data_IF_912461821490
#
_entry.id   IF_912461821490
#
_cell.length_a   1.000
_cell.length_b   1.000
_cell.length_c   1.000
_cell.angle_alpha   90.00
_cell.angle_beta   90.00
_cell.angle_gamma   90.00
#
_symmetry.space_group_name_H-M   'P 1'
#
loop_
_entity.id
_entity.type
_entity.pdbx_description
1 polymer ?
#
# COMPACT_ATOMS: atom_id res chain seq x y z
N UNK A 1 19.71 -3.10 13.03
CA UNK A 1 18.31 -4.24 12.40
C UNK A 1 17.59 -4.44 13.67
N UNK A 2 16.57 -3.97 13.79
CA UNK A 2 15.33 -4.01 14.20
C UNK A 2 14.29 -4.78 14.55
N UNK A 3 14.76 -6.23 14.95
CA UNK A 3 13.27 -7.07 14.27
C UNK A 3 12.35 -7.37 15.55
N UNK A 4 10.79 -7.73 14.24
CA UNK A 4 9.89 -7.96 14.97
C UNK A 4 8.95 -8.99 14.22
N UNK A 5 8.25 -9.66 15.17
CA UNK A 5 7.65 -11.33 15.10
C UNK A 5 6.05 -11.15 15.83
N UNK A 6 5.67 -11.59 14.69
CA UNK A 6 4.09 -11.69 15.25
C UNK A 6 3.77 -13.14 14.62
N UNK A 7 2.81 -13.57 15.55
CA UNK A 7 2.38 -15.34 15.32
C UNK A 7 1.00 -14.80 15.35
N UNK A 8 -0.04 -15.30 14.66
CA UNK A 8 -1.27 -15.15 14.78
C UNK A 8 -2.42 -16.32 14.27
N UNK A 9 -2.98 -17.22 15.44
CA UNK A 9 -3.71 -18.60 15.51
C UNK A 9 -4.96 -18.46 15.75
N UNK A 10 -5.84 -19.47 15.79
CA UNK A 10 -7.19 -19.69 16.22
C UNK A 10 -6.60 -20.70 17.45
N UNK A 11 -7.02 -19.86 18.38
CA UNK A 11 -7.28 -20.29 19.64
C UNK A 11 -8.49 -20.13 20.29
N UNK A 12 -9.54 -21.40 20.30
CA UNK A 12 -10.40 -21.05 20.83
C UNK A 12 -11.82 -20.54 19.66
N UNK A 13 -11.77 -20.84 18.24
CA UNK A 13 -12.24 -20.66 16.97
C UNK A 13 -12.15 -19.24 16.66
N UNK A 14 -11.10 -18.39 17.48
CA UNK A 14 -10.69 -17.39 17.59
C UNK A 14 -9.49 -16.92 16.97
N UNK A 15 -9.27 -15.90 16.09
CA UNK A 15 -7.96 -15.34 15.45
C UNK A 15 -7.51 -14.47 16.88
N UNK A 16 -5.94 -14.96 17.35
CA UNK A 16 -5.44 -14.78 18.65
C UNK A 16 -3.82 -14.38 18.20
N UNK A 17 -3.49 -13.89 18.95
CA UNK A 17 -1.66 -13.26 18.66
C UNK A 17 -1.44 -14.47 19.83
N UNK A 18 -0.53 -15.78 19.51
CA UNK A 18 0.22 -16.29 19.97
C UNK A 18 1.65 -15.95 20.09
N UNK A 19 2.25 -15.53 19.37
CA UNK A 19 3.96 -14.85 19.46
C UNK A 19 3.44 -13.47 19.10
N UNK A 20 4.22 -12.52 20.19
CA UNK A 20 4.69 -11.38 19.51
C UNK A 20 5.74 -10.78 20.07
N UNK A 21 6.75 -10.30 19.50
CA UNK A 21 8.30 -10.31 19.69
C UNK A 21 8.50 -8.98 18.96
N UNK A 22 9.07 -7.64 19.46
CA UNK A 22 9.91 -6.38 18.83
C UNK A 22 11.25 -6.19 19.66
N UNK A 23 12.49 -6.09 18.98
CA UNK A 23 13.03 -5.45 19.36
C UNK A 23 13.28 -3.82 19.13
N UNK A 24 13.94 -2.99 20.57
CA UNK A 24 13.60 -1.32 20.34
C UNK A 24 14.21 -0.89 19.19
N UNK A 25 13.59 0.22 18.05
CA UNK A 25 12.29 0.92 18.54
C UNK A 25 11.62 0.28 17.90
N UNK A 26 11.30 -0.55 17.61
CA UNK A 26 10.14 -1.07 16.98
C UNK A 26 9.04 -1.95 18.01
N UNK A 27 8.01 -1.40 17.81
CA UNK A 27 6.53 -2.20 18.83
C UNK A 27 5.52 -2.08 18.16
N UNK A 28 4.89 -3.65 18.79
CA UNK A 28 3.52 -3.58 17.88
C UNK A 28 2.67 -3.12 19.43
N UNK A 29 1.63 -2.63 18.99
CA UNK A 29 0.06 -2.87 19.81
C UNK A 29 -0.52 -3.04 19.59
N UNK A 30 -1.67 -4.51 20.11
CA UNK A 30 -2.36 -5.24 19.89
C UNK A 30 -3.76 -4.79 21.05
N UNK A 31 -4.62 -4.35 20.49
CA UNK A 31 -5.81 -3.66 21.16
C UNK A 31 -6.61 -4.86 21.44
N UNK A 32 -7.68 -5.16 22.75
CA UNK A 32 -7.80 -6.38 22.54
C UNK A 32 -9.82 -6.17 22.37
N UNK A 33 -10.05 -4.85 22.19
CA UNK A 33 -11.45 -4.72 21.64
C UNK A 33 -11.01 -3.42 20.05
N UNK A 34 -11.29 -4.02 19.23
CA UNK A 34 -11.18 -3.32 17.99
C UNK A 34 -12.40 -2.86 17.57
N UNK A 35 -13.20 -3.61 17.52
CA UNK A 35 -14.41 -3.91 16.58
C UNK A 35 -15.78 -4.68 17.64
N UNK A 36 -16.96 -4.70 17.27
CA UNK A 36 -18.03 -5.51 17.66
C UNK A 36 -17.26 -6.68 18.16
N UNK A 37 -18.32 -7.48 19.08
CA UNK A 37 -17.68 -8.77 20.03
C UNK A 37 -17.74 -9.71 19.13
N UNK A 38 -19.07 -9.53 17.42
CA UNK A 38 -19.12 -10.49 16.67
C UNK A 38 -17.63 -10.95 15.45
N UNK A 39 -17.39 -9.83 15.47
CA UNK A 39 -15.56 -9.90 14.50
C UNK A 39 -14.84 -10.27 15.21
N UNK A 40 -14.63 -11.61 14.55
CA UNK A 40 -12.92 -12.26 14.41
C UNK A 40 -11.91 -11.46 13.91
N UNK A 41 -11.31 -10.57 14.28
CA UNK A 41 -10.00 -10.03 13.78
C UNK A 41 -9.45 -9.46 14.66
N UNK A 42 -8.04 -10.00 14.80
CA UNK A 42 -6.81 -9.17 15.48
C UNK A 42 -6.42 -7.86 14.30
N UNK A 43 -6.27 -6.46 15.37
CA UNK A 43 -5.73 -5.66 15.06
C UNK A 43 -4.59 -5.69 15.23
N UNK A 44 -3.56 -4.91 14.76
CA UNK A 44 -1.30 -4.58 14.90
C UNK A 44 -1.41 -3.19 15.07
N UNK A 45 -0.96 -2.19 15.45
CA UNK A 45 -0.41 -1.37 15.18
C UNK A 45 0.75 -1.74 15.29
N UNK A 46 1.86 -1.27 14.26
CA UNK A 46 3.04 -1.21 14.31
C UNK A 46 3.60 0.08 14.61
N UNK A 47 4.54 0.45 14.96
CA UNK A 47 5.32 1.78 15.55
C UNK A 47 6.45 1.63 15.66
N UNK A 48 7.45 2.56 15.53
CA UNK A 48 8.63 2.89 15.62
C UNK A 48 9.13 4.12 17.22
N UNK A 49 9.06 4.04 18.12
CA UNK A 49 9.60 4.84 18.97
C UNK A 49 10.68 5.83 18.11
N UNK A 50 10.79 7.15 18.98
CA UNK A 50 11.89 8.28 18.15
C UNK A 50 10.99 9.36 16.50
N UNK A 51 9.75 8.84 16.59
CA UNK A 51 8.96 9.70 15.93
C UNK A 51 8.98 9.39 14.07
N UNK A 52 9.92 8.41 13.59
CA UNK A 52 9.89 8.16 12.56
C UNK A 52 11.10 7.77 12.70
N UNK A 53 11.45 6.82 10.99
CA UNK A 53 13.03 5.97 10.80
C UNK A 53 14.23 6.95 10.20
N UNK A 54 15.44 7.02 10.84
CA UNK A 54 16.36 7.91 11.22
C UNK A 54 17.52 7.02 10.40
N UNK A 55 18.55 7.85 9.68
CA UNK A 55 19.65 7.81 8.77
C UNK A 55 20.29 6.19 8.97
N UNK A 56 19.87 4.98 8.41
CA UNK A 56 20.86 4.01 8.17
C UNK A 56 19.90 2.60 9.29
N UNK A 57 18.34 3.16 9.77
CA UNK A 57 17.69 2.18 10.99
C UNK A 57 17.51 1.25 9.59
N UNK A 58 17.25 -0.03 9.74
CA UNK A 58 16.61 -1.22 9.49
C UNK A 58 16.07 -2.08 10.23
N UNK A 59 14.51 -1.79 10.01
CA UNK A 59 13.65 -2.19 9.96
C UNK A 59 13.09 -3.83 9.69
N UNK A 60 13.03 -4.79 10.11
CA UNK A 60 12.58 -5.98 10.01
C UNK A 60 11.28 -6.98 10.44
N UNK A 61 10.24 -7.38 10.10
CA UNK A 61 8.96 -7.71 10.16
C UNK A 61 8.73 -9.12 10.08
N UNK A 62 8.56 -9.72 10.41
CA UNK A 62 7.85 -11.57 10.47
C UNK A 62 6.27 -11.59 10.84
N UNK A 63 5.53 -11.77 9.94
CA UNK A 63 4.28 -12.25 10.21
C UNK A 63 3.98 -13.79 10.04
N UNK A 64 3.15 -14.55 10.53
CA UNK A 64 3.10 -15.56 10.33
C UNK A 64 1.19 -15.81 10.73
N UNK A 65 0.74 -15.53 9.61
CA UNK A 65 -1.21 -15.62 10.06
C UNK A 65 -1.73 -17.31 9.26
N UNK A 66 -2.06 -17.84 10.51
CA UNK A 66 -2.21 -18.98 10.53
C UNK A 66 -3.82 -19.13 10.21
N UNK A 67 -4.32 -20.38 9.74
CA UNK A 67 -5.15 -21.20 8.80
C UNK A 67 -6.45 -20.23 9.42
N UNK A 68 -7.45 -19.53 8.61
CA UNK A 68 -9.47 -19.46 8.85
C UNK A 68 -8.88 -17.60 9.64
N UNK A 69 -7.47 -17.42 10.10
CA UNK A 69 -7.17 -16.35 11.14
C UNK A 69 -7.66 -15.15 10.24
N UNK A 70 -7.89 -14.06 11.16
CA UNK A 70 -8.34 -12.51 10.18
C UNK A 70 -6.99 -11.72 10.92
N UNK A 71 -6.14 -10.83 10.34
CA UNK A 71 -5.19 -10.10 10.98
C UNK A 71 -5.37 -8.62 10.20
N UNK A 72 -5.26 -7.14 10.88
CA UNK A 72 -5.35 -5.93 10.36
C UNK A 72 -4.30 -5.55 10.96
N UNK A 73 -2.98 -5.35 9.93
CA UNK A 73 -1.79 -4.49 10.18
C UNK A 73 -1.54 -3.07 9.82
N UNK A 74 -2.24 -2.49 10.90
CA UNK A 74 -1.32 -0.90 10.42
C UNK A 74 -0.59 0.08 11.20
N UNK A 75 -1.10 0.99 11.25
CA UNK A 75 0.35 2.11 11.79
C UNK A 75 -0.50 3.02 12.39
N UNK A 76 -0.30 3.58 13.74
CA UNK A 76 -1.01 4.90 14.61
C UNK A 76 -0.80 6.07 13.99
N UNK A 77 0.01 6.32 13.05
CA UNK A 77 0.31 7.74 12.25
C UNK A 77 1.96 7.15 10.78
N UNK A 78 1.92 8.28 10.05
CA UNK A 78 2.57 8.58 8.99
C UNK A 78 3.91 8.12 9.39
N UNK A 79 4.50 7.06 8.60
CA UNK A 79 5.51 6.83 8.95
C UNK A 79 6.81 7.64 8.63
N UNK A 80 7.23 8.58 9.11
CA UNK A 80 8.26 9.89 8.77
C UNK A 80 9.60 8.80 8.35
N UNK A 81 10.06 9.43 7.39
CA UNK A 81 12.20 9.00 7.31
C UNK A 81 12.32 10.35 7.19
N UNK A 82 13.72 10.65 7.86
CA UNK A 82 14.20 11.55 8.15
C UNK A 82 15.26 11.82 7.18
N UNK A 83 15.69 12.55 6.67
CA UNK A 83 17.16 12.74 6.39
C UNK A 83 18.34 11.94 6.27
N UNK A 84 19.08 11.54 5.15
CA UNK A 84 19.76 10.27 5.28
C UNK A 84 21.35 11.37 5.33
N UNK A 85 22.32 11.03 6.03
CA UNK A 85 23.30 11.16 6.76
C UNK A 85 24.46 10.26 6.16
N UNK A 86 25.41 10.93 4.69
CA UNK A 86 26.05 10.40 3.97
C UNK A 86 25.41 9.63 2.82
N UNK A 87 25.90 8.45 2.73
CA UNK A 87 25.47 7.37 1.73
C UNK A 87 24.41 6.67 2.05
N UNK A 88 24.36 6.61 3.43
CA UNK A 88 23.03 5.58 4.19
C UNK A 88 21.90 5.64 3.25
N UNK A 89 21.07 4.75 3.38
CA UNK A 89 19.93 3.91 2.54
C UNK A 89 19.20 3.51 4.72
N UNK A 90 18.18 4.07 4.55
CA UNK A 90 16.84 3.38 5.18
C UNK A 90 16.19 2.53 4.92
N UNK A 91 16.25 0.89 5.63
CA UNK A 91 15.48 0.03 5.08
C UNK A 91 14.25 -0.28 5.87
N UNK A 92 13.13 -1.11 5.56
CA UNK A 92 12.12 -1.53 6.09
C UNK A 92 11.52 -2.68 5.22
N UNK A 93 11.83 -3.82 6.20
CA UNK A 93 11.17 -5.44 5.38
C UNK A 93 10.26 -5.83 6.00
N UNK A 94 8.95 -6.32 4.89
CA UNK A 94 7.29 -7.30 6.19
C UNK A 94 7.78 -8.30 4.96
N UNK A 95 7.35 -9.44 5.91
CA UNK A 95 7.26 -10.76 5.34
C UNK A 95 6.45 -11.58 6.02
N UNK A 96 5.17 -11.72 5.39
CA UNK A 96 4.21 -12.54 5.68
C UNK A 96 3.88 -14.06 5.01
N UNK A 97 3.54 -14.82 5.69
CA UNK A 97 3.01 -16.06 5.74
C UNK A 97 1.19 -15.77 6.16
N UNK A 98 0.86 -16.56 4.77
CA UNK A 98 -0.84 -16.17 5.15
C UNK A 98 -1.04 -18.01 4.42
N UNK A 99 -2.32 -18.53 5.47
CA UNK A 99 -2.59 -19.90 5.77
C UNK A 99 -3.77 -19.83 5.04
N UNK A 100 -4.59 -20.85 5.23
CA UNK A 100 -5.82 -21.30 4.17
C UNK A 100 -6.45 -20.92 5.20
N UNK A 101 -7.33 -20.16 4.25
CA UNK A 101 -8.42 -19.09 4.33
C UNK A 101 -7.80 -17.92 5.28
N UNK A 102 -7.63 -17.43 5.28
CA UNK A 102 -6.71 -16.61 6.06
C UNK A 102 -6.77 -15.47 5.80
N UNK A 103 -6.80 -13.82 6.06
CA UNK A 103 -6.89 -12.77 5.49
C UNK A 103 -5.83 -12.00 6.37
N UNK A 104 -4.93 -11.67 5.74
CA UNK A 104 -4.33 -10.45 6.12
C UNK A 104 -4.77 -9.34 5.32
N UNK A 105 -4.75 -7.97 6.55
CA UNK A 105 -4.93 -6.45 5.77
C UNK A 105 -3.71 -5.92 6.12
N UNK A 106 -3.06 -5.38 5.06
CA UNK A 106 -2.01 -4.15 5.30
C UNK A 106 -2.12 -2.99 5.27
N UNK A 107 -2.96 -2.16 6.03
CA UNK A 107 -3.17 -0.66 5.80
C UNK A 107 -2.44 0.42 6.85
N UNK A 108 -1.34 0.30 6.46
CA UNK A 108 -0.42 1.44 7.60
C UNK A 108 -0.75 2.70 6.40
N UNK A 109 -0.77 3.98 7.23
CA UNK A 109 -0.90 5.46 7.22
C UNK A 109 0.71 5.59 6.12
N UNK A 110 0.63 6.70 5.16
CA UNK A 110 1.32 7.19 4.41
C UNK A 110 3.34 7.13 4.77
N UNK A 111 3.97 6.85 3.84
CA UNK A 111 5.26 6.70 4.16
C UNK A 111 4.91 8.72 3.78
N UNK A 112 6.38 9.44 4.60
CA UNK A 112 6.33 10.44 3.90
C UNK A 112 7.64 10.91 4.60
N UNK A 113 8.94 10.95 3.17
CA UNK A 113 10.28 10.92 3.11
C UNK A 113 10.33 12.92 3.41
N UNK A 114 11.19 13.10 4.15
CA UNK A 114 11.56 14.24 4.12
C UNK A 114 12.75 14.68 3.28
N UNK A 115 12.74 15.97 3.15
CA UNK A 115 14.15 16.42 2.52
C UNK A 115 15.48 15.94 2.39
N UNK A 116 16.34 15.34 1.38
CA UNK A 116 17.04 14.36 1.84
C UNK A 116 17.36 12.95 2.08
N UNK A 117 15.95 12.59 2.15
CA UNK A 117 15.83 11.19 3.01
C UNK A 117 16.03 10.49 1.45
N UNK A 118 16.72 9.25 1.93
CA UNK A 118 17.13 7.81 1.02
C UNK A 118 16.38 6.59 1.51
N UNK A 119 15.37 6.02 1.20
CA UNK A 119 14.22 5.01 2.17
C UNK A 119 14.28 3.80 0.79
N UNK A 120 14.45 2.26 1.27
CA UNK A 120 13.79 1.44 0.71
C UNK A 120 12.97 0.61 1.39
N UNK A 121 11.74 0.31 1.55
CA UNK A 121 10.84 -0.79 1.85
C UNK A 121 10.76 -1.97 0.64
N UNK A 122 10.84 -3.06 1.25
CA UNK A 122 9.93 -4.09 0.80
C UNK A 122 9.10 -4.89 1.37
N UNK A 123 8.11 -5.29 0.42
CA UNK A 123 7.26 -6.08 1.73
C UNK A 123 7.01 -7.48 0.71
N UNK A 124 7.28 -8.74 1.35
CA UNK A 124 6.98 -10.25 0.65
C UNK A 124 6.37 -10.90 1.56
N UNK A 125 4.87 -11.22 0.47
CA UNK A 125 3.85 -12.12 0.88
C UNK A 125 3.75 -13.24 0.51
N UNK A 126 3.44 -14.60 1.41
CA UNK A 126 3.55 -15.60 0.79
C UNK A 126 2.14 -16.38 1.24
N UNK A 127 1.11 -16.66 0.15
CA UNK A 127 -0.09 -17.03 -0.17
C UNK A 127 -0.32 -18.71 -0.27
N UNK A 128 -1.12 -18.50 0.38
CA UNK A 128 -1.69 -20.59 -0.48
C UNK A 128 -2.80 -19.87 -0.89
N UNK A 129 -3.78 -20.83 -2.01
CA UNK A 129 -5.20 -20.78 -3.01
C UNK A 129 -5.88 -20.19 -2.39
N UNK A 130 -6.37 -20.08 -1.38
CA UNK A 130 -7.48 -19.31 -1.02
C UNK A 130 -7.53 -18.54 0.45
N UNK A 131 -6.23 -18.37 0.92
CA UNK A 131 -5.36 -17.23 1.36
C UNK A 131 -6.31 -15.74 0.76
N UNK A 132 -6.67 -14.66 1.47
CA UNK A 132 -6.93 -13.18 1.25
C UNK A 132 -6.20 -12.82 1.81
N UNK A 133 -5.39 -11.06 0.88
CA UNK A 133 -4.98 -10.08 1.35
C UNK A 133 -4.98 -9.23 0.68
N UNK A 134 -5.46 -7.85 1.41
CA UNK A 134 -5.06 -6.65 1.00
C UNK A 134 -4.28 -5.65 1.31
N UNK A 135 -3.90 -5.28 0.31
CA UNK A 135 -2.44 -4.05 0.82
C UNK A 135 -2.49 -2.59 0.40
N UNK A 136 -2.46 -1.64 0.93
CA UNK A 136 -2.41 -0.33 0.78
C UNK A 136 -0.91 0.33 1.11
N UNK A 137 -0.64 0.02 0.15
CA UNK A 137 1.27 0.99 -0.10
C UNK A 137 1.21 2.44 -0.98
N UNK A 138 1.30 3.62 0.06
CA UNK A 138 1.73 4.86 -0.54
C UNK A 138 2.22 5.72 -0.14
N UNK A 139 2.33 6.79 -0.62
CA UNK A 139 3.65 7.88 -0.13
C UNK A 139 2.93 8.74 -0.40
N UNK A 140 3.43 9.99 0.28
CA UNK A 140 3.12 11.24 0.43
C UNK A 140 4.29 12.25 -0.60
N UNK A 141 3.96 13.38 -1.01
CA UNK A 141 5.32 14.31 -1.77
C UNK A 141 6.30 14.59 -0.46
N UNK A 142 5.78 14.83 0.52
CA UNK A 142 6.69 14.83 1.87
C UNK A 142 6.24 16.18 2.52
N UNK A 143 6.78 17.15 3.51
CA UNK A 143 6.56 18.37 4.28
C UNK A 143 5.57 18.77 3.72
N UNK A 144 4.25 18.49 3.16
CA UNK A 144 3.30 19.67 2.30
C UNK A 144 2.98 20.99 2.64
N UNK A 145 2.56 20.97 4.55
CA UNK A 145 2.92 22.10 5.17
C UNK A 145 4.19 22.97 5.11
N UNK A 146 5.11 22.48 5.35
CA UNK A 146 6.55 22.75 5.72
C UNK A 146 6.71 23.54 4.30
N UNK A 147 6.47 23.13 2.75
CA UNK A 147 6.73 23.80 1.55
C UNK A 147 7.84 22.76 0.92
N UNK A 148 7.54 21.34 1.31
CA UNK A 148 8.74 19.99 0.64
C UNK A 148 7.72 19.29 0.09
N UNK A 149 7.99 19.46 -1.45
CA UNK A 149 7.39 18.95 -1.97
C UNK A 149 8.35 18.06 -3.14
N UNK A 150 8.92 16.24 -3.10
CA UNK A 150 9.55 15.50 -3.32
C UNK A 150 10.48 15.91 -3.60
N UNK A 151 11.55 16.37 -2.17
CA UNK A 151 12.62 16.38 -2.07
C UNK A 151 13.63 16.06 -1.86
N UNK A 152 12.63 14.83 -1.63
CA UNK A 152 13.93 13.45 -0.79
C UNK A 152 14.63 12.96 -2.13
N UNK A 153 15.85 12.01 -1.51
CA UNK A 153 17.19 11.72 -2.90
C UNK A 153 16.07 10.39 -3.28
N UNK A 154 15.70 9.28 -2.57
CA UNK A 154 15.36 8.07 -2.91
C UNK A 154 14.36 7.77 -2.29
N UNK A 155 13.39 7.07 -2.89
CA UNK A 155 12.23 6.76 -2.31
C UNK A 155 12.34 5.15 -3.53
N UNK A 156 11.86 3.92 -2.67
CA UNK A 156 11.93 2.52 -3.38
C UNK A 156 10.70 1.82 -2.69
N UNK A 157 9.94 1.14 -3.44
CA UNK A 157 8.80 0.30 -2.91
C UNK A 157 8.76 -0.93 -3.44
N UNK A 158 8.88 -2.14 -3.04
CA UNK A 158 8.58 -3.42 -3.46
C UNK A 158 8.05 -3.90 -3.03
N UNK A 159 6.51 -4.64 -3.68
CA UNK A 159 5.86 -5.48 -3.62
C UNK A 159 5.74 -6.98 -4.09
N UNK A 160 6.21 -7.89 -3.30
CA UNK A 160 6.15 -9.42 -3.94
C UNK A 160 5.03 -10.10 -3.38
N UNK A 161 4.86 -10.95 -4.16
CA UNK A 161 3.34 -11.50 -3.97
C UNK A 161 3.84 -12.91 -3.87
N UNK A 162 4.04 -14.33 -3.51
CA UNK A 162 4.43 -15.78 -4.27
C UNK A 162 3.21 -16.66 -3.47
N UNK A 163 2.77 -17.60 -4.67
CA UNK A 163 2.15 -18.85 -3.87
C UNK A 163 3.11 -19.69 -3.66
N UNK A 164 2.61 -20.88 -3.04
CA UNK A 164 2.98 -22.30 -2.94
C UNK A 164 4.55 -22.58 -3.95
N UNK A 165 5.21 -23.18 -3.22
CA UNK A 165 6.63 -23.42 -4.06
C UNK A 165 7.20 -22.24 -5.06
N UNK A 166 7.17 -21.00 -3.75
CA UNK A 166 7.96 -19.68 -4.18
C UNK A 166 7.47 -19.35 -5.71
N UNK A 167 6.58 -19.55 -6.25
CA UNK A 167 6.26 -19.37 -8.07
C UNK A 167 5.75 -17.31 -7.41
N UNK A 168 6.21 -16.55 -8.48
CA UNK A 168 5.47 -15.32 -8.37
C UNK A 168 4.28 -14.94 -8.82
N UNK A 169 2.96 -14.63 -8.46
CA UNK A 169 1.73 -13.86 -8.42
C UNK A 169 2.00 -12.77 -8.78
N UNK A 170 2.69 -11.46 -8.05
CA UNK A 170 2.57 -10.34 -8.32
C UNK A 170 4.03 -9.93 -7.87
N UNK A 171 4.46 -8.99 -8.77
CA UNK A 171 5.99 -7.75 -8.61
C UNK A 171 5.37 -6.64 -9.01
N UNK A 172 5.58 -5.85 -7.90
CA UNK A 172 5.81 -4.34 -8.62
C UNK A 172 6.77 -3.36 -7.56
N UNK A 173 7.74 -2.90 -8.19
CA UNK A 173 8.47 -1.56 -7.90
C UNK A 173 8.21 -0.38 -8.31
N UNK A 174 8.46 0.62 -7.10
CA UNK A 174 8.11 1.92 -7.35
C UNK A 174 9.44 2.49 -7.32
N UNK A 175 10.15 3.63 -7.77
CA UNK A 175 11.37 4.01 -7.55
C UNK A 175 11.46 5.37 -8.06
N UNK A 176 11.24 6.47 -7.41
CA UNK A 176 11.05 7.42 -7.09
C UNK A 176 12.91 8.04 -6.75
N UNK A 177 13.78 8.62 -7.80
CA UNK A 177 14.90 8.86 -7.62
C UNK A 177 15.23 10.31 -8.20
N UNK A 178 15.86 10.67 -7.48
CA UNK A 178 16.45 12.23 -8.01
C UNK A 178 17.59 11.57 -9.63
N UNK A 179 16.80 11.87 -10.54
CA UNK A 179 17.11 11.81 -12.25
C UNK A 179 18.17 12.57 -12.35
N UNK A 180 19.39 12.33 -13.25
CA UNK A 180 20.23 13.29 -14.07
C UNK A 180 18.97 14.57 -15.29
N UNK A 181 18.83 14.20 -14.77
CA UNK A 181 17.41 14.79 -16.56
C UNK A 181 16.20 15.28 -16.07
N UNK A 182 15.46 14.45 -15.00
CA UNK A 182 14.68 15.49 -13.93
C UNK A 182 14.22 14.92 -12.94
N UNK A 183 13.85 16.02 -12.20
CA UNK A 183 13.51 16.18 -10.39
C UNK A 183 12.60 15.12 -10.68
N UNK A 184 12.48 14.51 -9.54
CA UNK A 184 11.23 13.93 -8.91
C UNK A 184 10.19 14.72 -8.68
N UNK A 185 9.78 16.23 -8.26
CA UNK A 185 8.97 17.01 -8.81
C UNK A 185 8.62 17.04 -9.83
N UNK A 186 9.00 17.34 -10.90
CA UNK A 186 8.71 17.16 -12.17
C UNK A 186 8.26 16.46 -13.20
N UNK A 187 8.39 15.26 -12.53
CA UNK A 187 8.17 14.11 -12.87
C UNK A 187 6.52 13.94 -12.24
N UNK A 188 6.29 14.51 -10.86
CA UNK A 188 4.90 13.98 -10.73
C UNK A 188 4.14 15.40 -10.61
N UNK A 189 4.69 16.32 -11.18
CA UNK A 189 3.58 17.09 -10.82
C UNK A 189 3.02 18.34 -9.67
N UNK A 190 1.72 18.49 -10.07
CA UNK A 190 0.83 18.96 -8.99
C UNK A 190 0.69 17.72 -8.27
N UNK A 191 1.20 16.43 -8.60
CA UNK A 191 0.19 15.02 -7.48
C UNK A 191 1.20 15.29 -6.66
N UNK A 192 0.10 15.20 -5.16
CA UNK A 192 1.19 15.26 -4.29
C UNK A 192 0.82 13.55 -2.94
N UNK A 193 -0.05 12.51 -3.50
CA UNK A 193 -0.13 11.28 -3.24
C UNK A 193 0.37 9.70 -4.67
N UNK A 194 0.83 9.07 -4.13
CA UNK A 194 0.83 7.86 -4.94
C UNK A 194 0.17 7.03 -3.83
N UNK A 195 -0.88 5.83 -4.12
CA UNK A 195 -1.10 4.87 -3.61
C UNK A 195 -1.68 3.42 -4.35
N UNK A 196 -1.20 2.50 -4.12
CA UNK A 196 -0.93 1.39 -4.66
C UNK A 196 -2.22 0.44 -3.80
N UNK A 197 -2.80 -0.11 -4.19
CA UNK A 197 -3.88 -1.19 -3.46
C UNK A 197 -3.69 -2.02 -3.98
N UNK A 198 -3.96 -3.13 -3.27
CA UNK A 198 -3.56 -4.64 -3.87
C UNK A 198 -4.77 -5.57 -3.29
N UNK A 199 -5.54 -5.90 -3.89
CA UNK A 199 -6.82 -7.10 -3.53
C UNK A 199 -6.35 -7.92 -3.47
N UNK A 200 -6.37 -9.32 -3.38
CA UNK A 200 -6.47 -10.71 -3.28
C UNK A 200 -7.58 -11.78 -3.12
N UNK A 201 -7.68 -12.55 -3.56
CA UNK A 201 -8.13 -13.80 -2.73
C UNK A 201 -10.03 -13.56 -2.91
N UNK A 202 -10.83 -14.96 -2.29
CA UNK A 202 -11.58 -15.45 -2.38
C UNK A 202 -12.72 -14.49 -1.68
N UNK A 203 -12.17 -14.03 -0.20
CA UNK A 203 -13.10 -13.37 0.59
C UNK A 203 -13.64 -11.55 0.53
N UNK A 204 -12.63 -11.61 -0.75
CA UNK A 204 -12.46 -10.06 -1.45
C UNK A 204 -13.55 -10.10 -2.87
N UNK A 205 -13.46 -10.82 -3.40
CA UNK A 205 -14.59 -11.13 -5.05
C UNK A 205 -15.88 -9.78 -4.82
N UNK A 206 -16.27 -9.77 -3.64
CA UNK A 206 -17.70 -8.52 -3.58
C UNK A 206 -16.93 -7.00 -3.93
N UNK A 207 -15.86 -6.88 -2.76
CA UNK A 207 -14.76 -5.54 -2.73
C UNK A 207 -14.71 -5.38 -4.22
N UNK A 208 -13.68 -6.64 -4.63
CA UNK A 208 -12.97 -6.01 -5.90
C UNK A 208 -14.00 -5.87 -6.99
N UNK A 209 -14.84 -6.14 -7.21
CA UNK A 209 -16.01 -5.83 -8.61
C UNK A 209 -16.78 -4.67 -7.97
N UNK A 210 -17.16 -4.07 -6.97
CA UNK A 210 -17.67 -2.75 -6.36
C UNK A 210 -16.10 -1.81 -6.63
N UNK A 211 -14.91 -2.21 -6.39
CA UNK A 211 -13.81 -0.81 -6.68
C UNK A 211 -13.49 -1.01 -8.31
N UNK A 212 -14.05 -1.89 -8.79
CA UNK A 212 -13.84 -1.85 -10.75
C UNK A 212 -14.93 -1.11 -11.05
N UNK A 213 -16.05 -1.28 -10.70
CA UNK A 213 -17.10 -0.36 -10.86
C UNK A 213 -16.99 0.94 -10.47
N UNK A 214 -16.72 1.35 -9.74
CA UNK A 214 -16.23 2.69 -8.83
C UNK A 214 -15.31 3.33 -9.69
N UNK A 215 -14.06 2.69 -9.60
CA UNK A 215 -13.12 3.14 -10.41
C UNK A 215 -13.29 3.39 -12.35
N UNK A 216 -14.06 2.91 -12.48
CA UNK A 216 -14.74 3.04 -13.94
C UNK A 216 -15.51 3.92 -13.97
N UNK A 217 -16.62 3.86 -12.89
CA UNK A 217 -18.04 5.07 -13.33
C UNK A 217 -17.03 6.64 -12.70
N UNK A 218 -16.05 6.39 -11.99
CA UNK A 218 -15.70 7.70 -11.90
C UNK A 218 -14.20 8.50 -12.53
N UNK A 219 -13.51 7.18 -13.33
CA UNK A 219 -12.95 7.84 -14.95
C UNK A 219 -13.85 7.77 -15.75
N UNK A 220 -14.52 7.32 -16.17
CA UNK A 220 -15.67 7.85 -17.07
C UNK A 220 -15.89 9.67 -17.23
N UNK A 221 -16.84 9.69 -15.61
CA UNK A 221 -17.40 11.51 -15.40
C UNK A 221 -15.92 12.29 -15.80
N UNK A 222 -14.56 11.77 -14.90
CA UNK A 222 -13.81 12.64 -15.64
C UNK A 222 -13.17 13.40 -16.80
N UNK A 223 -13.84 11.85 -17.58
CA UNK A 223 -12.86 12.16 -18.92
C UNK A 223 -13.69 12.50 -19.90
N UNK A 224 -15.00 12.87 -19.59
CA UNK A 224 -16.22 13.57 -20.46
C UNK A 224 -15.20 14.60 -21.16
N UNK A 225 -15.09 14.73 -22.62
CA UNK A 225 -15.25 16.47 -22.85
C UNK A 225 -16.27 17.13 -22.76
N UNK A 226 -16.52 18.35 -22.10
CA UNK A 226 -17.67 18.87 -21.83
C UNK A 226 -18.61 18.64 -23.42
N UNK A 227 -19.76 18.46 -22.89
CA UNK A 227 -21.02 18.19 -24.19
C UNK A 227 -21.23 19.46 -24.78
N UNK A 228 -21.02 19.15 -25.80
CA UNK A 228 -21.02 20.12 -27.04
C UNK A 228 -22.43 20.37 -27.19
N UNK A 229 -23.11 21.13 -26.31
CA UNK A 229 -24.62 21.49 -26.40
C UNK A 229 -24.37 22.80 -27.11
N UNK A 230 -25.06 22.64 -28.53
CA UNK A 230 -25.32 22.97 -29.82
C UNK A 230 -26.28 24.49 -28.94
N UNK A 231 -25.72 25.59 -29.34
CA UNK A 231 -26.41 27.03 -28.43
C UNK A 231 -25.43 28.26 -28.93
N UNK A 232 -25.62 28.64 -30.01
CA UNK A 232 -25.07 30.18 -30.01
C UNK A 232 -23.55 30.82 -29.86
N UNK A 233 -23.16 30.88 -31.17
CA UNK A 233 -22.15 32.10 -31.15
C UNK A 233 -21.57 32.86 -30.09
N UNK A 234 -20.54 32.20 -29.48
CA UNK A 234 -19.07 33.42 -29.30
C UNK A 234 -17.96 32.90 -29.92
N UNK A 235 -16.74 34.36 -30.22
CA UNK A 235 -15.13 33.96 -30.16
C UNK A 235 -14.37 32.56 -29.88
N UNK A 236 -14.03 32.04 -31.01
CA UNK A 236 -13.31 31.23 -30.66
C UNK A 236 -11.67 31.74 -29.92
N UNK A 237 -11.70 31.47 -28.08
CA UNK A 237 -10.07 31.20 -27.62
C UNK A 237 -9.73 29.84 -28.09
N UNK A 238 -8.56 29.83 -28.45
CA UNK A 238 -7.19 28.78 -28.45
C UNK A 238 -7.24 28.09 -26.88
N UNK A 239 -7.56 28.16 -26.24
CA UNK A 239 -7.40 27.30 -25.03
C UNK A 239 -8.16 26.35 -24.69
N UNK A 240 -8.38 25.75 -25.34
CA UNK A 240 -8.93 24.10 -25.03
C UNK A 240 -7.84 23.32 -24.03
N UNK A 241 -7.45 23.73 -22.80
CA UNK A 241 -6.71 23.08 -21.43
C UNK A 241 -7.78 22.06 -20.90
N UNK A 242 -7.57 20.71 -21.61
CA UNK A 242 -8.17 19.98 -20.51
C UNK A 242 -7.70 20.07 -19.44
N UNK A 243 -8.49 20.26 -18.73
CA UNK A 243 -8.39 20.37 -17.15
C UNK A 243 -8.01 19.31 -16.73
N UNK A 244 -6.54 19.48 -15.87
CA UNK A 244 -6.09 17.88 -15.39
C UNK A 244 -6.96 17.42 -14.18
N UNK A 245 -7.65 16.33 -14.40
CA UNK A 245 -8.22 15.32 -13.12
C UNK A 245 -7.69 15.40 -12.32
N UNK A 246 -8.77 15.77 -11.17
CA UNK A 246 -8.78 15.71 -9.78
C UNK A 246 -8.36 14.22 -8.94
N UNK A 247 -7.78 13.56 -9.89
CA UNK A 247 -7.21 12.54 -9.28
C UNK A 247 -7.48 11.95 -10.24
N UNK A 248 -6.24 10.46 -10.74
CA UNK A 248 -6.18 9.62 -11.24
C UNK A 248 -6.17 7.97 -10.59
N UNK A 249 -7.06 7.11 -11.19
CA UNK A 249 -7.20 6.31 -11.02
C UNK A 249 -7.22 5.04 -11.86
N UNK A 250 -6.34 4.28 -11.82
CA UNK A 250 -6.59 2.90 -12.53
C UNK A 250 -6.88 1.32 -12.12
N UNK A 251 -7.05 0.75 -12.21
CA UNK A 251 -7.43 -0.45 -12.27
C UNK A 251 -7.56 -1.83 -12.76
N UNK A 252 -6.94 -2.77 -12.25
CA UNK A 252 -6.14 -3.84 -13.34
C UNK A 252 -6.62 -5.34 -12.50
N UNK A 253 -6.77 -6.19 -13.61
CA UNK A 253 -6.86 -7.89 -12.59
C UNK A 253 -5.88 -8.08 -13.05
N UNK A 254 -5.03 -9.34 -12.50
CA UNK A 254 -4.02 -10.08 -12.36
C UNK A 254 -4.17 -11.57 -11.73
N UNK A 255 -3.07 -12.46 -12.13
CA UNK A 255 -3.41 -13.58 -11.86
C UNK A 255 -4.22 -14.72 -13.05
N UNK A 256 -4.16 -15.96 -12.78
CA UNK A 256 -4.78 -16.97 -13.60
C UNK A 256 -6.28 -16.94 -13.33
N UNK A 257 -7.04 -16.83 -14.39
CA UNK A 257 -8.66 -16.62 -14.11
C UNK A 257 -8.60 -18.62 -14.32
N UNK A 258 -9.60 -18.46 -13.55
CA UNK A 258 -10.36 -19.80 -12.90
C UNK A 258 -9.83 -20.53 -13.96
N UNK A 259 -9.68 -22.12 -13.45
CA UNK A 259 -9.13 -23.02 -13.78
C UNK A 259 -9.65 -23.92 -14.28
N UNK A 260 -10.48 -24.66 -15.14
CA UNK A 260 -11.16 -26.25 -14.66
C UNK A 260 -11.38 -26.77 -13.55
N UNK A 261 -10.02 -27.00 -12.64
CA UNK A 261 -9.74 -27.30 -11.24
C UNK A 261 -9.78 -26.09 -10.19
N UNK A 262 -11.09 -25.42 -10.16
CA UNK A 262 -11.41 -24.33 -9.11
C UNK A 262 -10.33 -23.68 -8.29
N UNK A 263 -9.24 -23.25 -8.96
CA UNK A 263 -8.39 -22.63 -8.61
C UNK A 263 -8.33 -21.07 -9.28
N UNK A 264 -8.56 -19.82 -8.31
CA UNK A 264 -8.52 -18.39 -8.53
C UNK A 264 -7.97 -17.70 -7.90
N UNK A 265 -6.82 -17.55 -8.14
CA UNK A 265 -5.91 -16.76 -7.24
C UNK A 265 -6.26 -15.26 -7.97
N UNK A 266 -7.26 -14.84 -8.46
CA UNK A 266 -7.63 -13.11 -9.17
C UNK A 266 -7.48 -12.15 -8.36
N UNK A 267 -6.21 -11.74 -8.20
CA UNK A 267 -5.89 -10.18 -7.97
C UNK A 267 -6.23 -9.15 -8.79
N UNK A 268 -6.58 -8.20 -7.59
CA UNK A 268 -6.63 -7.04 -8.37
C UNK A 268 -5.89 -5.46 -7.88
N UNK A 269 -5.28 -5.07 -8.90
CA UNK A 269 -4.32 -3.81 -8.17
C UNK A 269 -5.13 -2.58 -8.77
N UNK A 270 -4.78 -1.71 -7.90
CA UNK A 270 -5.51 -0.21 -8.15
C UNK A 270 -4.42 0.75 -7.69
N UNK A 271 -4.08 1.76 -8.88
CA UNK A 271 -3.67 2.75 -8.50
C UNK A 271 -3.68 4.55 -8.58
N UNK A 272 -3.79 5.35 -7.69
CA UNK A 272 -4.21 6.51 -7.32
C UNK A 272 -3.25 7.09 -7.30
N UNK A 273 -3.66 8.33 -7.72
CA UNK A 273 -2.30 9.51 -7.45
C UNK A 273 -3.30 11.28 -7.57
N UNK A 274 -3.07 11.41 -6.75
CA UNK A 274 -4.03 12.54 -6.14
C UNK A 274 -3.40 13.88 -5.88
N UNK A 275 -4.09 15.24 -6.76
CA UNK A 275 -3.58 16.31 -6.85
C UNK A 275 -3.77 17.05 -5.12
N UNK A 276 -2.99 18.13 -4.61
CA UNK A 276 -3.23 19.03 -3.16
C UNK A 276 -4.61 18.75 -2.85
#
# INVERSE_FOLDING_TARGET
METGVVVVEKVGGRSTVSRCFSKYPLKFIIPRKVGPSKTDAVWIYSLTYGGGIVSGDCISCDFTIGDGCTTVLTTQASTKVYKSLGSKCSEQVLEARIGSDALLVVIPDPVTCFSTAKYSQKQIFRVVSDSSLVIVDWITSGRHESGEKWEFDLYKSINNIFLEGDRPLFLDTVLLERGSVATIAERMQDYQVIAMIILLGPKLTHLQNQVQEDVKRMMSEQLHPPSTALGRYKRKNPDHCLTKPSFIASCSVFGPKVSLSGFSAVGQLMIVVLPP
#
